data_IF_633700860008
#
_entry.id   IF_633700860008
#
_cell.length_a   1.000
_cell.length_b   1.000
_cell.length_c   1.000
_cell.angle_alpha   90.00
_cell.angle_beta   90.00
_cell.angle_gamma   90.00
#
_symmetry.space_group_name_H-M   'P 1'
#
loop_
_entity.id
_entity.type
_entity.pdbx_description
1 polymer ?
#
# COMPACT_ATOMS: atom_id res chain seq x y z
N UNK A 1 -10.57 -38.41 -51.95
CA UNK A 1 -10.19 -39.40 -52.15
C UNK A 1 -9.26 -40.17 -50.92
N UNK A 2 -9.51 -41.03 -50.20
CA UNK A 2 -9.18 -42.51 -49.45
C UNK A 2 -7.56 -42.34 -49.27
N UNK A 3 -7.17 -42.82 -48.73
CA UNK A 3 -7.28 -43.37 -47.57
C UNK A 3 -6.92 -44.05 -46.68
N UNK A 4 -7.20 -44.80 -45.50
CA UNK A 4 -6.73 -45.40 -43.77
C UNK A 4 -5.23 -45.84 -43.58
N UNK A 5 -4.92 -45.63 -42.86
CA UNK A 5 -4.40 -46.86 -41.74
C UNK A 5 -3.95 -46.77 -40.30
N UNK A 6 -4.27 -47.65 -39.96
CA UNK A 6 -4.57 -48.22 -38.23
C UNK A 6 -2.78 -48.58 -37.57
N UNK A 7 -3.12 -48.74 -36.09
CA UNK A 7 -2.83 -49.02 -35.28
C UNK A 7 -1.30 -49.31 -34.89
N UNK A 8 -0.55 -49.17 -33.84
CA UNK A 8 0.66 -49.63 -33.72
C UNK A 8 1.07 -49.62 -31.96
N UNK A 9 1.37 -49.69 -30.92
CA UNK A 9 1.86 -49.40 -29.52
C UNK A 9 3.38 -49.87 -29.11
N UNK A 10 3.86 -48.92 -28.19
CA UNK A 10 5.00 -49.61 -27.20
C UNK A 10 5.88 -48.58 -26.84
N UNK A 11 5.95 -48.48 -24.89
CA UNK A 11 6.83 -47.67 -24.12
C UNK A 11 8.21 -48.60 -24.32
N UNK A 12 8.62 -47.36 -24.10
CA UNK A 12 10.56 -47.67 -23.33
C UNK A 12 10.31 -46.71 -22.17
N UNK A 13 10.44 -47.48 -21.06
CA UNK A 13 11.37 -47.29 -20.02
C UNK A 13 13.27 -46.93 -19.93
N UNK A 14 13.58 -46.17 -18.95
CA UNK A 14 13.57 -46.06 -17.78
C UNK A 14 15.07 -45.20 -17.68
N UNK A 15 15.75 -44.97 -16.30
CA UNK A 15 15.36 -45.24 -14.47
C UNK A 15 15.60 -43.63 -14.31
N UNK A 16 15.08 -43.46 -12.92
CA UNK A 16 15.62 -43.85 -10.93
C UNK A 16 14.86 -44.02 -10.23
N UNK A 17 13.86 -44.78 -10.21
CA UNK A 17 13.03 -45.09 -8.85
C UNK A 17 14.03 -45.31 -7.63
N UNK A 18 14.42 -45.45 -6.83
CA UNK A 18 14.45 -46.14 -5.67
C UNK A 18 13.34 -46.33 -4.65
N UNK A 19 13.26 -46.95 -4.12
CA UNK A 19 11.81 -47.24 -2.90
C UNK A 19 11.85 -47.13 -2.02
N UNK A 20 10.72 -46.23 -0.67
CA UNK A 20 11.32 -46.55 0.59
C UNK A 20 10.69 -45.44 1.20
N UNK A 21 9.32 -44.77 0.84
CA UNK A 21 8.56 -44.19 2.30
C UNK A 21 7.04 -44.09 2.13
N UNK A 22 6.41 -44.76 2.91
CA UNK A 22 4.85 -44.74 2.58
C UNK A 22 4.35 -43.65 3.88
N UNK A 23 4.28 -42.41 2.73
CA UNK A 23 3.34 -41.52 3.33
C UNK A 23 3.86 -40.04 3.21
N UNK A 24 2.83 -39.57 1.77
CA UNK A 24 2.72 -38.36 1.74
C UNK A 24 1.17 -38.01 0.58
N UNK A 25 0.44 -38.55 1.38
CA UNK A 25 -1.04 -37.76 0.92
C UNK A 25 -0.43 -36.49 1.89
N UNK A 26 -0.39 -35.40 1.07
CA UNK A 26 -0.63 -33.89 1.51
C UNK A 26 -1.77 -33.55 1.23
N UNK A 27 -2.68 -33.60 1.65
CA UNK A 27 -4.37 -33.77 1.60
C UNK A 27 -4.56 -32.14 1.47
N UNK A 28 -4.14 -30.91 0.62
CA UNK A 28 -4.88 -29.65 0.47
C UNK A 28 -6.08 -29.96 0.81
N UNK A 29 -6.67 -28.92 1.74
CA UNK A 29 -8.20 -29.01 1.85
C UNK A 29 -8.94 -28.27 0.13
N UNK A 30 -9.93 -28.99 0.18
CA UNK A 30 -10.99 -29.09 -0.96
C UNK A 30 -11.27 -27.09 -0.80
N UNK A 31 -11.53 -26.92 0.61
CA UNK A 31 -12.23 -25.27 0.68
C UNK A 31 -10.75 -24.26 0.44
N UNK A 32 -9.62 -24.83 0.67
CA UNK A 32 -8.03 -23.88 0.56
C UNK A 32 -8.16 -24.10 -1.07
N UNK A 33 -7.94 -24.65 -2.10
CA UNK A 33 -7.83 -24.73 -3.10
C UNK A 33 -9.10 -24.43 -4.02
N UNK A 34 -10.03 -23.69 -3.49
CA UNK A 34 -11.52 -23.77 -4.47
C UNK A 34 -11.43 -21.53 -4.34
N UNK A 35 -10.47 -21.15 -3.42
CA UNK A 35 -10.23 -19.50 -4.19
C UNK A 35 -9.65 -19.02 -4.99
N UNK A 36 -9.84 -18.00 -5.43
CA UNK A 36 -8.73 -16.84 -6.59
C UNK A 36 -9.00 -16.10 -6.67
N UNK A 37 -7.74 -14.98 -6.66
CA UNK A 37 -7.89 -13.50 -7.21
C UNK A 37 -7.74 -13.23 -8.54
N UNK A 38 -8.69 -11.90 -8.43
CA UNK A 38 -8.73 -11.34 -10.02
C UNK A 38 -8.28 -9.69 -9.92
N UNK A 39 -7.68 -9.48 -10.67
CA UNK A 39 -7.25 -7.98 -10.45
C UNK A 39 -7.88 -7.17 -11.56
N UNK A 40 -8.91 -6.16 -11.05
CA UNK A 40 -9.46 -5.18 -11.84
C UNK A 40 -9.34 -3.76 -11.00
N UNK A 41 -8.77 -2.92 -12.22
CA UNK A 41 -8.43 -1.69 -12.34
C UNK A 41 -7.27 -0.93 -10.94
N UNK A 42 -6.38 -2.40 -10.66
CA UNK A 42 -5.70 -2.12 -9.13
C UNK A 42 -6.24 -2.66 -8.26
N UNK A 43 -7.70 -2.90 -8.28
CA UNK A 43 -8.39 -3.53 -6.98
C UNK A 43 -7.98 -5.36 -6.98
N UNK A 44 -8.02 -5.64 -6.13
CA UNK A 44 -8.24 -7.35 -5.84
C UNK A 44 -8.71 -7.87 -5.33
N UNK A 45 -9.76 -9.02 -6.06
CA UNK A 45 -10.95 -9.41 -5.82
C UNK A 45 -11.03 -10.79 -5.54
N UNK A 46 -11.54 -10.82 -4.25
CA UNK A 46 -11.48 -12.99 -4.04
C UNK A 46 -12.86 -13.29 -4.67
N UNK A 47 -12.43 -13.93 -5.31
CA UNK A 47 -13.57 -15.60 -5.71
C UNK A 47 -13.02 -16.96 -5.35
N UNK A 48 -14.37 -17.40 -5.80
CA UNK A 48 -14.15 -18.75 -5.38
C UNK A 48 -14.82 -19.66 -6.50
N UNK A 49 -14.50 -20.80 -6.78
CA UNK A 49 -14.43 -22.29 -8.15
C UNK A 49 -16.02 -22.70 -6.96
N UNK A 50 -16.90 -23.18 -8.36
CA UNK A 50 -17.98 -23.64 -7.98
C UNK A 50 -17.55 -24.83 -6.64
N UNK A 51 -18.60 -25.29 -6.21
CA UNK A 51 -18.31 -26.73 -4.88
C UNK A 51 -18.34 -27.81 -5.38
N UNK A 52 -17.07 -28.84 -5.24
CA UNK A 52 -16.40 -29.88 -5.61
C UNK A 52 -15.23 -29.32 -7.12
N UNK A 53 -15.21 -27.99 -7.38
CA UNK A 53 -13.86 -27.68 -8.25
C UNK A 53 -12.73 -26.97 -7.51
N UNK A 54 -11.35 -26.92 -8.15
CA UNK A 54 -10.13 -26.71 -7.76
C UNK A 54 -9.96 -25.85 -8.57
N UNK A 55 -8.90 -24.97 -8.04
CA UNK A 55 -8.52 -23.74 -9.33
C UNK A 55 -7.45 -24.10 -9.63
N UNK A 56 -6.93 -24.53 -11.17
CA UNK A 56 -5.22 -24.72 -11.81
C UNK A 56 -5.12 -23.58 -11.68
N UNK A 57 -3.66 -23.06 -11.66
CA UNK A 57 -3.06 -22.10 -11.07
C UNK A 57 -2.30 -22.05 -12.31
N UNK A 58 -2.05 -23.01 -13.80
CA UNK A 58 -1.18 -22.98 -14.45
C UNK A 58 -2.42 -22.90 -15.66
N UNK A 59 -3.42 -23.29 -16.21
CA UNK A 59 -4.67 -22.83 -16.97
C UNK A 59 -5.50 -21.40 -16.44
N UNK A 60 -5.38 -21.46 -15.62
CA UNK A 60 -6.20 -19.95 -15.10
C UNK A 60 -8.17 -20.54 -14.95
N UNK A 61 -8.13 -21.75 -14.47
CA UNK A 61 -9.61 -22.15 -14.43
C UNK A 61 -10.00 -23.26 -13.37
N UNK A 62 -11.45 -23.37 -13.16
CA UNK A 62 -11.57 -24.11 -11.96
C UNK A 62 -11.83 -25.62 -12.91
N UNK A 63 -10.88 -26.36 -12.31
CA UNK A 63 -11.04 -27.96 -12.83
C UNK A 63 -11.22 -29.25 -11.80
N UNK A 64 -11.28 -30.43 -12.34
CA UNK A 64 -11.40 -31.05 -10.79
C UNK A 64 -10.40 -31.70 -10.06
N UNK A 65 -10.79 -32.22 -8.93
CA UNK A 65 -9.42 -31.62 -8.02
C UNK A 65 -8.21 -32.98 -8.14
N UNK A 66 -9.04 -34.26 -9.22
CA UNK A 66 -7.71 -34.89 -9.92
C UNK A 66 -7.11 -34.57 -11.04
N UNK A 67 -7.31 -33.53 -11.80
CA UNK A 67 -6.85 -32.92 -12.53
C UNK A 67 -5.92 -31.26 -12.07
N UNK A 68 -5.62 -30.99 -10.77
CA UNK A 68 -4.95 -29.60 -10.66
C UNK A 68 -4.18 -30.42 -9.42
N UNK A 69 -2.63 -30.32 -9.80
CA UNK A 69 -1.57 -30.47 -8.74
C UNK A 69 -0.45 -29.43 -8.22
N UNK A 70 -1.12 -28.17 -8.62
CA UNK A 70 -0.69 -26.78 -8.70
C UNK A 70 -1.13 -25.58 -8.01
N UNK A 71 -2.11 -26.34 -7.03
CA UNK A 71 -2.80 -25.21 -6.38
C UNK A 71 -2.07 -24.61 -5.40
N UNK A 72 -0.90 -24.87 -5.10
CA UNK A 72 -0.06 -25.14 -4.02
C UNK A 72 1.02 -23.86 -4.27
N UNK A 73 1.09 -23.18 -6.03
CA UNK A 73 2.24 -22.59 -6.27
C UNK A 73 1.14 -20.81 -5.98
N UNK A 74 2.24 -20.70 -4.85
CA UNK A 74 2.49 -18.82 -4.64
C UNK A 74 3.42 -18.50 -5.13
N UNK A 75 3.06 -17.33 -6.19
CA UNK A 75 3.71 -16.67 -6.86
C UNK A 75 4.29 -15.47 -6.42
N UNK A 76 4.76 -15.52 -4.89
CA UNK A 76 5.16 -14.75 -3.91
C UNK A 76 6.81 -14.64 -4.19
N UNK A 77 7.43 -13.70 -4.78
CA UNK A 77 8.36 -13.17 -5.15
C UNK A 77 8.78 -12.98 -3.66
N UNK A 78 9.30 -13.84 -2.84
CA UNK A 78 9.95 -13.45 -1.48
C UNK A 78 11.38 -12.58 -1.88
N UNK A 79 11.19 -11.16 -1.73
CA UNK A 79 11.93 -10.14 -1.66
C UNK A 79 12.74 -10.26 -0.85
N UNK A 80 14.28 -10.11 -1.12
CA UNK A 80 15.22 -11.28 0.21
C UNK A 80 15.52 -9.71 1.15
N UNK A 81 15.65 -9.87 2.46
CA UNK A 81 15.83 -8.68 3.46
C UNK A 81 17.25 -7.77 3.41
N UNK A 82 17.48 -6.62 2.71
CA UNK A 82 18.62 -6.07 2.29
C UNK A 82 19.74 -6.37 3.66
N UNK A 83 21.13 -6.05 3.04
CA UNK A 83 22.58 -6.39 3.82
C UNK A 83 23.02 -5.44 4.46
N UNK A 84 22.23 -4.62 5.12
CA UNK A 84 22.57 -3.39 5.46
C UNK A 84 23.56 -3.06 6.35
N UNK A 85 23.75 -4.05 7.11
CA UNK A 85 24.59 -4.21 8.49
C UNK A 85 26.08 -5.12 7.77
N UNK A 86 25.73 -6.07 6.97
CA UNK A 86 26.22 -7.27 6.44
C UNK A 86 27.60 -6.67 5.05
N UNK A 87 26.36 -5.99 4.39
CA UNK A 87 27.41 -5.57 3.14
C UNK A 87 28.55 -4.07 3.67
N UNK A 88 29.68 -4.63 2.98
CA UNK A 88 31.28 -4.07 3.19
C UNK A 88 31.08 -2.72 1.83
N UNK A 89 30.33 -1.98 2.17
CA UNK A 89 30.44 -0.64 1.47
C UNK A 89 31.11 0.12 1.98
N UNK A 90 31.68 0.67 0.66
CA UNK A 90 32.86 1.07 0.12
C UNK A 90 32.36 3.11 1.29
N UNK A 91 31.46 3.40 1.70
CA UNK A 91 30.91 4.57 1.74
C UNK A 91 29.70 4.71 2.53
N UNK A 92 29.40 5.04 4.06
CA UNK A 92 29.13 5.13 4.96
C UNK A 92 27.77 5.59 5.28
N UNK A 93 27.57 6.53 3.99
CA UNK A 93 26.07 6.50 3.06
C UNK A 93 25.55 5.62 2.66
N UNK A 94 25.74 4.65 1.69
CA UNK A 94 25.39 3.28 1.17
C UNK A 94 24.82 2.22 2.01
N UNK A 95 24.02 1.82 1.41
CA UNK A 95 23.33 0.62 2.18
C UNK A 95 23.35 -0.54 0.87
N UNK A 96 23.60 -1.66 1.97
CA UNK A 96 23.47 -3.13 0.50
C UNK A 96 22.59 -3.51 0.33
N UNK A 97 22.04 -3.90 -0.60
CA UNK A 97 20.85 -4.63 -1.63
C UNK A 97 21.17 -6.29 -0.88
N UNK A 98 20.50 -7.08 -1.24
CA UNK A 98 20.44 -8.64 -0.45
C UNK A 98 21.61 -9.26 -1.29
N UNK A 99 21.83 -8.97 -2.77
CA UNK A 99 22.41 -9.31 -3.87
C UNK A 99 24.19 -9.09 -3.30
N UNK A 100 24.01 -7.92 -2.63
CA UNK A 100 25.69 -7.20 -2.64
C UNK A 100 25.74 -6.10 -2.96
N UNK A 101 24.83 -5.66 -4.13
CA UNK A 101 25.40 -4.00 -4.09
C UNK A 101 25.13 -3.33 -3.53
N UNK A 102 25.53 -1.99 -3.49
CA UNK A 102 25.46 -1.02 -2.63
C UNK A 102 25.51 0.44 -3.20
N UNK A 103 23.80 0.90 -2.73
CA UNK A 103 23.26 2.31 -3.49
C UNK A 103 23.36 3.58 -2.23
N UNK A 104 23.20 4.14 -2.49
CA UNK A 104 22.94 5.47 -1.81
C UNK A 104 21.58 5.10 -0.70
N UNK A 105 21.64 5.61 0.68
CA UNK A 105 20.62 5.31 1.07
C UNK A 105 19.26 6.37 0.52
N UNK A 106 19.43 7.09 0.16
CA UNK A 106 17.71 7.62 -0.28
C UNK A 106 17.58 7.09 -1.48
N UNK A 107 18.28 5.59 -1.73
CA UNK A 107 17.31 4.56 -2.81
C UNK A 107 16.68 3.51 -2.31
N UNK A 108 16.17 3.50 -1.03
CA UNK A 108 16.15 2.59 -0.12
C UNK A 108 14.38 3.21 0.29
N UNK A 109 13.47 2.48 -0.29
CA UNK A 109 12.23 2.63 -0.42
C UNK A 109 11.32 4.09 -0.69
N UNK A 110 12.88 4.34 -1.93
CA UNK A 110 12.08 5.19 -3.10
C UNK A 110 10.72 5.22 -3.56
N UNK A 111 10.26 4.17 -3.34
CA UNK A 111 9.02 3.51 -4.81
C UNK A 111 10.03 3.31 -6.08
N UNK A 112 10.88 2.93 -6.41
CA UNK A 112 11.98 2.82 -7.25
C UNK A 112 12.74 1.41 -7.47
N UNK A 113 12.73 0.18 -8.18
CA UNK A 113 13.79 -0.97 -8.08
C UNK A 113 14.84 -0.45 -8.62
N UNK A 114 15.75 -0.44 -7.56
CA UNK A 114 17.05 -0.17 -8.32
C UNK A 114 18.42 -1.23 -7.94
N UNK A 115 17.42 -2.27 -6.99
CA UNK A 115 18.53 -3.40 -6.57
C UNK A 115 17.98 -4.42 -7.53
N UNK A 116 18.98 -5.27 -8.05
CA UNK A 116 18.77 -6.52 -8.84
C UNK A 116 17.56 -7.75 -8.04
N UNK A 117 17.55 -7.43 -7.46
CA UNK A 117 16.62 -8.11 -6.54
C UNK A 117 15.43 -7.04 -5.72
N UNK A 118 15.27 -6.31 -5.77
CA UNK A 118 14.23 -5.35 -5.06
C UNK A 118 14.59 -5.05 -3.57
N UNK A 119 15.41 -5.63 -3.10
CA UNK A 119 15.77 -5.63 -1.55
C UNK A 119 15.57 -4.27 -1.00
N UNK A 120 15.83 -3.38 -2.25
CA UNK A 120 15.58 -1.74 -1.47
C UNK A 120 14.28 -1.95 -0.88
N UNK A 121 12.94 -2.01 -2.39
CA UNK A 121 11.58 -1.77 -1.75
C UNK A 121 10.93 -2.87 -0.96
N UNK A 122 11.49 -3.90 -0.65
CA UNK A 122 10.86 -4.91 -0.07
C UNK A 122 10.36 -4.86 1.59
N UNK A 123 11.25 -4.22 2.31
CA UNK A 123 11.07 -4.32 3.48
C UNK A 123 11.19 -2.48 4.08
N UNK A 124 9.99 -1.90 3.69
CA UNK A 124 9.76 -0.27 3.86
C UNK A 124 9.07 0.08 5.03
N UNK A 125 8.90 -1.06 5.90
CA UNK A 125 7.37 -0.82 7.19
C UNK A 125 8.46 0.17 8.07
N UNK A 126 7.68 0.71 9.23
CA UNK A 126 8.20 1.65 10.10
C UNK A 126 9.24 0.69 11.44
N UNK A 127 10.00 -0.35 10.92
CA UNK A 127 10.75 -1.24 11.83
C UNK A 127 11.47 -1.86 10.99
N UNK A 128 11.44 -1.42 9.65
CA UNK A 128 12.50 -2.88 8.63
C UNK A 128 13.05 -1.77 7.93
N UNK A 129 12.33 -0.50 7.39
CA UNK A 129 12.76 0.58 6.76
C UNK A 129 14.34 1.02 7.18
N UNK A 130 15.25 1.40 6.24
CA UNK A 130 16.73 1.75 6.90
C UNK A 130 16.70 3.36 7.07
N UNK A 131 15.77 4.00 6.33
CA UNK A 131 15.64 5.04 6.38
C UNK A 131 15.03 6.02 7.46
N UNK A 132 14.12 5.00 8.63
CA UNK A 132 13.17 5.38 9.30
C UNK A 132 13.91 6.49 10.39
N UNK A 133 12.85 6.98 10.32
CA UNK A 133 13.44 8.44 11.55
C UNK A 133 13.73 7.74 13.29
N UNK A 134 14.85 8.27 14.07
CA UNK A 134 14.70 7.38 15.43
C UNK A 134 13.63 7.45 15.63
N UNK A 135 13.45 7.00 16.98
CA UNK A 135 12.51 6.93 18.18
C UNK A 135 12.19 7.99 18.56
N UNK A 136 11.12 8.98 19.10
CA UNK A 136 11.11 9.96 20.17
C UNK A 136 11.91 10.38 21.21
N UNK A 137 12.58 11.25 21.09
CA UNK A 137 13.46 11.44 22.53
C UNK A 137 12.88 12.68 23.09
N UNK A 138 11.90 12.81 23.93
CA UNK A 138 11.84 13.91 24.52
C UNK A 138 12.73 14.98 25.13
N UNK A 139 13.88 14.43 25.42
CA UNK A 139 14.81 15.27 26.02
C UNK A 139 15.34 16.29 24.63
N UNK A 140 15.77 15.40 23.08
CA UNK A 140 16.12 16.47 21.98
C UNK A 140 15.08 16.81 21.18
N UNK A 141 14.10 16.43 21.17
CA UNK A 141 12.98 17.67 20.88
C UNK A 141 12.34 18.17 21.81
N UNK A 142 12.04 19.37 21.54
CA UNK A 142 11.17 20.35 22.73
C UNK A 142 11.04 21.55 21.75
N UNK A 143 9.95 21.91 22.55
CA UNK A 143 8.74 22.95 21.42
C UNK A 143 9.66 24.33 21.43
N UNK A 144 9.16 25.19 20.55
CA UNK A 144 8.39 25.24 19.67
C UNK A 144 8.67 24.66 18.48
N UNK A 145 9.58 24.19 18.44
CA UNK A 145 10.35 23.60 16.74
C UNK A 145 9.91 22.38 16.67
N UNK A 146 9.95 21.29 17.63
CA UNK A 146 10.08 20.25 17.65
C UNK A 146 8.88 19.59 18.87
N UNK A 147 7.51 18.41 18.58
CA UNK A 147 6.77 17.77 19.42
C UNK A 147 7.36 16.50 19.15
N UNK A 148 6.69 15.80 19.81
CA UNK A 148 7.14 14.19 19.68
C UNK A 148 6.33 13.54 20.80
N UNK A 149 5.71 12.15 20.99
CA UNK A 149 5.47 11.56 21.82
C UNK A 149 5.62 9.77 21.24
N UNK A 150 5.59 9.51 22.30
CA UNK A 150 5.83 7.62 21.47
C UNK A 150 5.33 7.52 21.52
N UNK A 151 3.87 7.64 21.21
CA UNK A 151 2.82 6.98 20.84
C UNK A 151 1.69 7.84 19.72
N UNK A 152 2.37 9.43 19.87
CA UNK A 152 1.53 10.09 19.12
C UNK A 152 0.17 10.96 20.08
N UNK A 153 0.05 10.61 21.20
CA UNK A 153 -1.11 10.88 21.93
C UNK A 153 -0.94 11.63 22.54
N UNK A 154 0.25 11.80 23.11
CA UNK A 154 0.47 12.91 24.49
C UNK A 154 0.11 14.68 24.33
N UNK A 155 -0.55 15.09 25.21
CA UNK A 155 -0.88 16.98 24.70
C UNK A 155 0.50 17.38 24.80
N UNK A 156 0.52 18.64 24.01
CA UNK A 156 1.33 19.19 24.10
C UNK A 156 1.86 20.31 25.67
N UNK A 157 2.98 20.46 25.81
CA UNK A 157 3.02 21.37 27.04
C UNK A 157 2.27 20.49 28.35
N UNK A 158 2.60 18.86 28.26
CA UNK A 158 1.52 18.06 29.52
C UNK A 158 0.10 19.06 30.13
N UNK A 159 -0.28 19.72 29.72
CA UNK A 159 -1.74 19.77 30.03
C UNK A 159 -2.68 18.80 30.76
N UNK A 160 -3.39 19.23 30.94
CA UNK A 160 -4.64 18.45 31.67
C UNK A 160 -5.75 18.55 30.28
N UNK A 161 -6.68 17.52 30.44
CA UNK A 161 -7.87 17.26 29.03
C UNK A 161 -8.46 18.35 29.01
N UNK A 162 -9.00 18.94 30.60
CA UNK A 162 -9.74 19.61 31.21
C UNK A 162 -9.55 21.02 30.51
N UNK A 163 -8.21 21.16 30.48
CA UNK A 163 -7.38 23.01 29.83
C UNK A 163 -7.26 22.33 28.35
N UNK A 164 -7.73 22.16 28.27
CA UNK A 164 -7.33 21.73 26.21
C UNK A 164 -7.95 22.18 25.59
N UNK A 165 -7.96 23.48 24.77
CA UNK A 165 -9.73 23.43 23.65
C UNK A 165 -9.24 22.87 23.12
N UNK A 166 -10.28 21.89 22.60
CA UNK A 166 -11.02 20.95 21.43
C UNK A 166 -10.72 22.04 20.44
N UNK A 167 -10.07 21.22 19.15
CA UNK A 167 -9.56 22.22 17.72
C UNK A 167 -10.43 21.46 16.84
N UNK A 168 -11.22 21.67 15.66
CA UNK A 168 -11.46 21.25 14.91
C UNK A 168 -10.87 21.53 13.93
N UNK A 169 -10.22 20.66 12.59
CA UNK A 169 -9.77 21.58 11.40
C UNK A 169 -10.90 21.14 10.71
N UNK A 170 -11.55 21.88 9.87
CA UNK A 170 -12.58 21.99 8.60
C UNK A 170 -11.57 22.24 7.41
N UNK A 171 -11.33 21.12 6.41
CA UNK A 171 -10.74 21.22 5.67
C UNK A 171 -11.58 21.07 4.04
N UNK A 172 -11.19 21.55 3.16
CA UNK A 172 -11.83 21.24 2.15
C UNK A 172 -10.67 20.89 1.01
N UNK A 173 -10.67 20.07 0.03
CA UNK A 173 -9.87 19.69 -0.69
C UNK A 173 -10.30 20.07 -2.49
N UNK A 174 -9.47 20.47 -3.61
CA UNK A 174 -9.63 20.39 -4.84
C UNK A 174 -10.29 22.18 -5.29
N UNK A 175 -10.36 22.14 -6.70
CA UNK A 175 -10.74 23.37 -7.33
C UNK A 175 -11.87 24.45 -6.34
N UNK A 176 -11.62 25.73 -6.53
CA UNK A 176 -12.30 26.98 -5.66
C UNK A 176 -12.56 27.21 -6.68
N UNK A 177 -14.25 27.22 -7.26
CA UNK A 177 -15.03 27.62 -8.40
C UNK A 177 -16.30 28.33 -7.97
N UNK A 178 -16.71 28.86 -9.59
CA UNK A 178 -18.32 29.44 -9.04
C UNK A 178 -19.42 28.19 -8.32
N UNK A 179 -19.20 27.11 -8.95
CA UNK A 179 -20.56 25.97 -8.12
C UNK A 179 -20.14 25.51 -6.87
N UNK A 180 -18.86 25.95 -6.08
CA UNK A 180 -18.83 25.77 -4.43
C UNK A 180 -18.74 26.83 -3.57
N UNK A 181 -18.58 27.83 -4.54
CA UNK A 181 -18.31 29.23 -3.65
C UNK A 181 -19.76 29.28 -2.83
N UNK A 182 -21.14 29.64 -3.37
CA UNK A 182 -22.42 29.47 -2.36
C UNK A 182 -22.60 28.86 -1.48
N UNK A 183 -21.94 27.60 -1.64
CA UNK A 183 -21.61 26.71 -0.59
C UNK A 183 -20.75 27.14 0.67
N UNK A 184 -19.57 27.63 0.27
CA UNK A 184 -18.55 28.17 1.58
C UNK A 184 -19.01 29.45 2.05
N UNK A 185 -19.82 30.16 1.15
CA UNK A 185 -19.87 31.22 1.62
C UNK A 185 -21.32 31.66 2.10
N UNK A 186 -22.23 31.22 1.98
CA UNK A 186 -23.73 31.44 2.10
C UNK A 186 -24.37 30.15 3.34
N UNK A 187 -23.72 28.89 3.28
CA UNK A 187 -24.17 27.91 3.76
C UNK A 187 -23.37 27.07 5.28
N UNK A 188 -21.89 27.20 5.23
CA UNK A 188 -20.84 27.17 5.65
C UNK A 188 -20.33 28.23 6.68
N UNK A 189 -19.82 29.03 5.72
CA UNK A 189 -19.04 30.53 6.51
C UNK A 189 -19.94 31.59 6.63
N UNK A 190 -20.81 30.94 7.21
CA UNK A 190 -21.98 32.55 7.80
C UNK A 190 -21.75 32.92 9.28
N UNK A 191 -21.95 34.26 9.11
CA UNK A 191 -21.20 35.49 10.29
C UNK A 191 -21.90 34.65 11.48
N UNK A 192 -22.74 34.05 11.64
CA UNK A 192 -23.57 33.72 12.49
C UNK A 192 -22.86 32.30 13.56
N UNK A 193 -22.16 31.57 12.86
CA UNK A 193 -20.99 30.66 13.26
C UNK A 193 -19.41 30.93 13.95
N UNK A 194 -19.53 31.46 15.08
CA UNK A 194 -18.32 31.60 15.68
C UNK A 194 -18.10 30.85 16.68
N UNK A 195 -16.66 31.42 17.24
CA UNK A 195 -16.17 30.21 18.14
C UNK A 195 -16.07 30.77 19.63
N UNK A 196 -15.81 30.32 20.86
CA UNK A 196 -16.02 30.94 21.65
C UNK A 196 -15.32 32.67 21.85
N UNK A 197 -14.54 32.70 21.74
CA UNK A 197 -13.58 34.07 21.14
C UNK A 197 -14.63 34.58 19.98
N UNK A 198 -15.63 34.76 20.04
CA UNK A 198 -16.41 35.94 19.31
C UNK A 198 -16.39 35.97 17.63
N UNK A 199 -14.68 35.22 16.72
CA UNK A 199 -14.45 35.12 15.69
C UNK A 199 -15.33 34.31 14.72
N UNK A 200 -15.63 34.59 13.85
CA UNK A 200 -15.99 33.24 12.87
C UNK A 200 -15.59 32.23 12.67
N UNK A 201 -15.60 31.23 12.62
CA UNK A 201 -15.10 29.94 12.07
C UNK A 201 -14.42 30.25 10.73
N UNK A 202 -13.16 29.38 10.94
CA UNK A 202 -12.06 29.13 10.02
C UNK A 202 -12.13 27.50 8.94
N UNK A 203 -11.30 27.34 8.11
CA UNK A 203 -11.25 26.36 7.61
C UNK A 203 -9.66 26.58 6.66
N UNK A 204 -9.57 25.28 5.89
CA UNK A 204 -8.24 25.48 5.30
C UNK A 204 -8.75 24.98 4.20
N UNK A 205 -8.59 25.40 2.60
CA UNK A 205 -8.19 25.18 1.57
C UNK A 205 -7.17 24.47 1.01
N UNK A 206 -7.08 22.93 0.52
CA UNK A 206 -6.31 22.43 -0.15
C UNK A 206 -6.54 22.70 -1.72
N UNK A 207 -6.06 24.00 -2.55
CA UNK A 207 -6.50 24.18 -3.63
C UNK A 207 -5.89 23.43 -4.60
N UNK A 208 -6.21 22.78 -5.60
CA UNK A 208 -5.94 22.38 -6.71
C UNK A 208 -6.30 23.28 -7.78
N UNK A 209 -4.81 23.51 -9.00
CA UNK A 209 -5.28 24.53 -10.16
C UNK A 209 -6.21 24.06 -10.85
N UNK A 210 -6.36 23.19 -11.37
CA UNK A 210 -7.31 22.97 -12.54
C UNK A 210 -8.92 23.18 -12.36
N UNK A 211 -9.52 24.13 -12.97
CA UNK A 211 -10.73 24.96 -13.11
C UNK A 211 -10.82 25.63 -11.18
N UNK A 212 -10.16 26.28 -10.80
CA UNK A 212 -9.56 26.95 -9.82
C UNK A 212 -9.73 28.11 -10.01
N UNK A 213 -10.80 29.34 -9.58
CA UNK A 213 -10.79 31.02 -9.81
C UNK A 213 -10.12 31.28 -8.50
N UNK A 214 -8.94 32.17 -9.32
CA UNK A 214 -8.09 32.38 -7.90
C UNK A 214 -8.62 34.31 -7.94
N UNK A 215 -9.84 34.43 -7.81
CA UNK A 215 -10.37 35.74 -7.62
C UNK A 215 -10.92 35.04 -6.07
N UNK A 216 -12.20 34.25 -6.06
CA UNK A 216 -12.17 33.49 -4.56
C UNK A 216 -11.63 32.97 -4.12
N UNK A 217 -10.49 32.55 -4.32
CA UNK A 217 -9.36 31.96 -3.66
C UNK A 217 -8.81 33.23 -2.62
N UNK A 218 -8.41 34.29 -3.50
CA UNK A 218 -7.88 35.74 -3.11
C UNK A 218 -8.79 36.26 -1.92
N UNK A 219 -9.97 36.03 -2.06
CA UNK A 219 -11.46 36.13 -1.26
C UNK A 219 -11.37 35.56 -0.02
N UNK A 220 -11.50 34.20 0.09
CA UNK A 220 -11.49 33.25 1.14
C UNK A 220 -10.06 33.50 2.25
N UNK A 221 -8.88 34.30 1.18
CA UNK A 221 -7.85 34.12 2.03
C UNK A 221 -8.08 35.88 2.62
N UNK A 222 -8.15 36.80 2.20
CA UNK A 222 -8.88 38.03 2.77
C UNK A 222 -9.78 37.89 4.37
N UNK A 223 -10.58 36.80 3.98
CA UNK A 223 -11.54 36.51 5.16
C UNK A 223 -11.05 35.97 6.11
N UNK A 224 -9.74 35.13 5.80
CA UNK A 224 -8.74 35.02 6.98
C UNK A 224 -8.77 33.15 7.21
N UNK A 225 -9.39 33.07 5.68
CA UNK A 225 -9.16 30.95 5.53
C UNK A 225 -7.49 30.68 5.17
N UNK A 226 -6.89 29.72 5.71
CA UNK A 226 -5.88 29.21 5.22
C UNK A 226 -6.13 28.79 4.06
N UNK A 227 -4.80 28.72 2.89
CA UNK A 227 -5.31 28.35 1.43
C UNK A 227 -3.58 27.70 1.43
N UNK A 228 -3.45 26.43 1.08
CA UNK A 228 -3.14 25.23 1.05
C UNK A 228 -2.75 24.60 -0.17
N UNK A 229 -1.79 24.00 -0.84
CA UNK A 229 -1.53 23.40 -2.31
C UNK A 229 -2.14 21.77 -2.10
N UNK A 230 -2.62 21.54 -3.35
CA UNK A 230 -3.45 20.65 -3.62
C UNK A 230 -2.95 20.10 -5.05
N UNK A 231 -1.39 19.73 -5.39
CA UNK A 231 -1.00 19.79 -6.53
C UNK A 231 -1.22 20.85 -7.81
N UNK A 232 -0.65 20.71 -8.90
CA UNK A 232 -0.94 21.65 -9.92
C UNK A 232 -2.29 20.65 -10.84
N UNK A 233 -1.52 19.62 -11.02
CA UNK A 233 -2.29 18.55 -12.32
C UNK A 233 -3.44 18.06 -11.89
N UNK A 234 -3.89 17.37 -10.61
CA UNK A 234 -4.91 17.11 -9.95
C UNK A 234 -4.68 15.19 -10.72
N UNK A 235 -3.47 14.92 -10.38
CA UNK A 235 -3.48 13.92 -11.46
C UNK A 235 -3.45 12.74 -9.84
N UNK A 236 -4.19 11.87 -10.09
CA UNK A 236 -4.50 10.73 -8.84
C UNK A 236 -2.76 10.04 -8.77
N UNK A 237 -1.94 11.04 -7.52
CA UNK A 237 -0.91 10.44 -7.07
C UNK A 237 -0.99 9.55 -6.51
N UNK A 238 -1.06 8.38 -7.29
CA UNK A 238 -1.12 7.00 -6.94
C UNK A 238 -0.15 6.70 -8.02
N UNK A 239 1.38 7.12 -8.36
CA UNK A 239 2.68 5.62 -8.88
C UNK A 239 0.94 4.28 -8.46
N UNK A 240 0.59 3.64 -9.53
CA UNK A 240 -0.05 2.34 -9.58
C UNK A 240 1.44 1.70 -9.64
N UNK A 241 1.73 1.19 -8.24
CA UNK A 241 2.70 0.27 -7.67
C UNK A 241 2.17 -0.63 -9.46
N UNK A 242 2.43 -1.25 -10.45
CA UNK A 242 2.35 -2.39 -10.91
C UNK A 242 1.84 -3.52 -9.77
N UNK A 243 0.43 -3.35 -9.43
CA UNK A 243 0.28 -4.96 -8.89
C UNK A 243 0.31 -5.92 -9.87
N UNK A 244 1.70 -6.46 -9.76
CA UNK A 244 2.29 -7.89 -9.99
C UNK A 244 1.14 -8.85 -10.07
N UNK A 245 0.33 -8.58 -10.67
CA UNK A 245 -0.84 -9.73 -10.73
C UNK A 245 -0.59 -10.89 -11.36
N UNK A 246 0.18 -11.50 -10.84
CA UNK A 246 0.79 -12.88 -11.63
C UNK A 246 -0.32 -13.65 -10.45
N UNK A 247 -1.82 -14.01 -11.23
CA UNK A 247 -2.72 -14.81 -10.36
C UNK A 247 -1.96 -15.82 -9.65
N UNK A 248 -2.67 -15.69 -8.14
CA UNK A 248 -2.76 -16.63 -7.22
C UNK A 248 -3.62 -16.86 -5.98
N UNK A 249 -3.29 -18.08 -5.57
CA UNK A 249 -4.26 -18.31 -4.54
C UNK A 249 -3.16 -18.40 -3.36
N UNK A 250 -3.38 -18.03 -2.36
CA UNK A 250 -2.46 -17.78 -0.82
C UNK A 250 -2.35 -16.51 -0.31
N UNK A 251 -3.15 -16.14 0.87
CA UNK A 251 -3.35 -15.21 1.45
C UNK A 251 -3.12 -13.87 1.04
N UNK A 252 -4.05 -13.59 1.03
CA UNK A 252 -4.18 -11.68 0.46
C UNK A 252 -3.59 -11.19 2.02
N UNK A 253 -2.71 -10.98 2.29
CA UNK A 253 -2.08 -10.13 2.98
C UNK A 253 -2.84 -8.18 3.17
N UNK A 254 -3.40 -8.04 3.80
CA UNK A 254 -4.52 -6.65 3.82
C UNK A 254 -2.83 -5.51 3.96
N UNK A 255 -2.27 -5.26 3.16
CA UNK A 255 -1.21 -4.17 3.51
C UNK A 255 -2.56 -2.80 3.80
N UNK A 256 -2.37 -2.59 5.04
CA UNK A 256 -3.10 -1.63 5.93
C UNK A 256 -5.12 -1.87 5.84
N UNK A 257 -5.03 -2.72 6.77
CA UNK A 257 -6.04 -1.97 8.01
C UNK A 257 -5.29 -2.44 9.33
N UNK A 258 -5.67 -1.05 10.42
CA UNK A 258 -5.13 -1.23 11.51
C UNK A 258 -5.68 -2.09 13.06
N UNK A 259 -4.46 -2.86 13.26
CA UNK A 259 -5.35 -3.35 14.64
C UNK A 259 -6.46 -1.93 15.61
N UNK A 260 -7.68 -2.61 15.66
CA UNK A 260 -8.74 -2.06 16.42
C UNK A 260 -9.89 -3.02 16.95
N UNK A 261 -9.20 -3.55 17.91
CA UNK A 261 -10.70 -4.31 18.79
C UNK A 261 -11.43 -5.23 18.18
#
# INVERSE_FOLDING_TARGET
MIIDNTEGETRGHDPHDSPGNPEREELWSYEECAHYYLCLDGDVFEFRCSPGLMFDVKRQLCDEPLNVHNCDIATEIVIPKPLLELAACANETHLGCADGACLPADYFCDGSNDCFDSSDEGWCDATTDPNTPPICDPGSCQLPDCFCSSDGTKIPGGLDVTQVPQMILLTFNGAVNHENWDVFTKHIMIADRKNPNGCGIKATFFVSHPYTNYRHVQKLWNDGHEIAVNSITWLPTGRREAAVCTYMQGRAHRFGEGMQS
#
